data_IF_654935869252
#
_entry.id   IF_654935869252
#
_cell.length_a   1.000
_cell.length_b   1.000
_cell.length_c   1.000
_cell.angle_alpha   90.00
_cell.angle_beta   90.00
_cell.angle_gamma   90.00
#
_symmetry.space_group_name_H-M   'P 1'
#
loop_
_entity.id
_entity.type
_entity.pdbx_description
1 polymer ?
#
# COMPACT_ATOMS: atom_id res chain seq x y z
N UNK A 1 -22.95 1.72 17.82
CA UNK A 1 -21.93 1.21 16.89
C UNK A 1 -20.66 1.06 17.93
N UNK A 2 -20.31 -0.46 17.36
CA UNK A 2 -19.08 -1.47 18.04
C UNK A 2 -17.82 -0.67 17.67
N UNK A 3 -16.96 -0.20 18.69
CA UNK A 3 -15.82 0.78 18.79
C UNK A 3 -14.52 -0.03 18.10
N UNK A 4 -15.17 -1.62 17.33
CA UNK A 4 -13.74 -2.42 16.96
C UNK A 4 -13.71 -2.98 15.68
N UNK A 5 -13.90 -1.74 14.86
CA UNK A 5 -13.70 -2.30 13.55
C UNK A 5 -12.63 -1.42 13.43
N UNK A 6 -11.24 -2.48 13.01
CA UNK A 6 -10.08 -2.25 12.64
C UNK A 6 -10.38 -1.14 11.38
N UNK A 7 -9.13 0.23 11.91
CA UNK A 7 -9.28 1.27 10.54
C UNK A 7 -8.18 0.88 9.55
N UNK A 8 -8.78 0.84 8.54
CA UNK A 8 -7.61 -0.05 7.20
C UNK A 8 -7.62 1.23 6.73
N UNK A 9 -5.82 1.26 6.29
CA UNK A 9 -5.49 2.22 5.19
C UNK A 9 -5.45 1.90 4.04
N UNK A 10 -5.53 2.22 2.85
CA UNK A 10 -4.72 1.49 1.80
C UNK A 10 -4.24 2.81 0.93
N UNK A 11 -3.22 2.58 1.10
CA UNK A 11 -2.48 3.56 0.11
C UNK A 11 -1.44 2.68 -1.41
N UNK A 12 -2.49 3.30 -2.40
CA UNK A 12 -1.88 3.06 -3.81
C UNK A 12 -0.53 4.30 -4.48
N UNK A 13 0.56 3.84 -5.15
CA UNK A 13 1.11 4.44 -6.02
C UNK A 13 1.40 3.75 -7.05
N UNK A 14 0.76 4.79 -7.59
CA UNK A 14 0.11 4.12 -9.12
C UNK A 14 1.07 5.69 -10.17
N UNK A 15 1.69 5.61 -11.36
CA UNK A 15 1.53 6.60 -12.26
C UNK A 15 0.56 6.76 -13.05
N UNK A 16 -0.47 6.03 -13.17
CA UNK A 16 -1.78 6.25 -13.81
C UNK A 16 -2.88 5.90 -13.38
N UNK A 17 -3.64 7.35 -13.34
CA UNK A 17 -5.05 8.05 -12.08
C UNK A 17 -6.15 6.73 -12.71
N UNK A 18 -6.24 6.12 -13.71
CA UNK A 18 -7.55 5.19 -14.39
C UNK A 18 -6.69 4.05 -14.55
N UNK A 19 -5.78 3.71 -13.74
CA UNK A 19 -5.12 2.17 -13.78
C UNK A 19 -5.59 1.29 -13.09
N UNK A 20 -5.00 -0.43 -13.76
CA UNK A 20 -5.57 -1.16 -12.94
C UNK A 20 -4.87 -1.84 -11.42
N UNK A 21 -4.04 -0.96 -11.13
CA UNK A 21 -4.16 -1.15 -9.50
C UNK A 21 -4.95 0.07 -8.62
N UNK A 22 -5.46 1.27 -9.10
CA UNK A 22 -6.49 2.00 -8.92
C UNK A 22 -7.24 1.48 -8.67
N UNK A 23 -8.15 1.00 -10.10
CA UNK A 23 -9.38 -0.01 -10.23
C UNK A 23 -9.46 -1.12 -8.88
N UNK A 24 -8.53 -2.10 -8.64
CA UNK A 24 -8.19 -2.89 -7.87
C UNK A 24 -8.15 -2.96 -5.95
N UNK A 25 -7.85 -1.25 -5.88
CA UNK A 25 -7.66 -0.27 -4.68
C UNK A 25 -8.99 0.10 -4.29
N UNK A 26 -9.72 0.93 -5.26
CA UNK A 26 -10.96 1.47 -5.43
C UNK A 26 -11.71 0.48 -4.98
N UNK A 27 -12.31 -1.04 -5.50
CA UNK A 27 -12.41 -2.06 -5.43
C UNK A 27 -12.49 -2.77 -3.76
N UNK A 28 -10.87 -2.79 -3.39
CA UNK A 28 -10.78 -3.08 -2.03
C UNK A 28 -11.65 -2.33 -1.08
N UNK A 29 -11.24 -1.09 -1.19
CA UNK A 29 -11.71 0.16 -0.37
C UNK A 29 -13.08 -0.11 -0.39
N UNK A 30 -13.97 -0.03 -1.38
CA UNK A 30 -15.73 -0.21 -1.19
C UNK A 30 -16.14 -1.59 -0.55
N UNK A 31 -15.35 -2.41 -0.47
CA UNK A 31 -15.66 -3.98 0.25
C UNK A 31 -15.51 -4.11 1.85
N UNK A 32 -14.14 -3.40 1.96
CA UNK A 32 -13.45 -3.32 3.11
C UNK A 32 -14.05 -1.94 4.19
N UNK A 33 -14.44 -1.17 3.69
CA UNK A 33 -14.21 0.44 4.29
C UNK A 33 -12.83 1.00 4.66
N UNK A 34 -12.09 0.84 3.79
CA UNK A 34 -10.86 1.36 3.81
C UNK A 34 -10.57 2.64 3.75
N UNK A 35 -9.81 3.29 4.20
CA UNK A 35 -9.80 4.66 4.12
C UNK A 35 -8.65 4.68 2.35
N UNK A 36 -9.00 5.40 1.25
CA UNK A 36 -7.96 5.13 0.03
C UNK A 36 -7.27 6.75 -0.20
N UNK A 37 -5.68 6.55 -0.45
CA UNK A 37 -4.88 7.53 -0.48
C UNK A 37 -3.95 7.15 -1.87
N UNK A 38 -4.08 8.01 -2.83
CA UNK A 38 -3.59 7.89 -4.15
C UNK A 38 -2.35 9.23 -3.84
N UNK A 39 -1.15 8.45 -4.38
CA UNK A 39 -0.06 8.79 -3.95
C UNK A 39 0.51 9.94 -5.27
N UNK A 40 -0.79 9.67 -6.19
CA UNK A 40 -0.37 10.74 -7.22
C UNK A 40 -1.00 11.85 -7.33
N UNK A 41 -2.05 11.73 -6.14
CA UNK A 41 -2.49 13.27 -6.30
C UNK A 41 -2.18 14.20 -4.95
N UNK A 42 -0.82 13.40 -4.57
CA UNK A 42 0.10 14.17 -3.46
C UNK A 42 1.18 14.77 -3.79
N UNK A 43 2.05 15.81 -3.36
CA UNK A 43 3.30 16.20 -3.76
C UNK A 43 3.97 15.37 -2.40
N UNK A 44 4.81 14.58 -2.49
CA UNK A 44 5.72 13.96 -2.02
C UNK A 44 7.05 14.10 -2.74
N UNK A 45 7.88 14.47 -2.24
CA UNK A 45 9.19 14.45 -2.60
C UNK A 45 10.40 13.79 -1.92
N UNK A 46 11.40 13.97 -3.10
CA UNK A 46 12.13 12.40 -2.38
C UNK A 46 12.97 12.94 -1.13
N UNK A 47 13.61 11.80 -0.73
CA UNK A 47 14.07 11.92 0.17
C UNK A 47 15.04 12.86 0.58
N UNK A 48 15.70 13.51 1.58
CA UNK A 48 16.69 14.18 1.50
C UNK A 48 17.20 15.03 3.06
N UNK A 49 19.01 14.25 3.36
CA UNK A 49 19.64 13.98 4.24
C UNK A 49 19.41 15.07 4.96
N UNK A 50 19.20 16.41 4.54
CA UNK A 50 19.25 17.76 5.48
C UNK A 50 17.43 17.97 5.71
N UNK A 51 16.52 16.96 5.47
CA UNK A 51 15.25 16.76 5.75
C UNK A 51 14.61 18.56 5.30
N UNK A 52 14.75 18.79 4.03
CA UNK A 52 14.14 20.49 3.00
C UNK A 52 12.65 19.95 2.70
N UNK A 53 12.81 19.08 2.90
CA UNK A 53 11.04 18.34 2.07
C UNK A 53 9.95 18.37 3.28
N UNK A 54 9.99 19.02 4.52
CA UNK A 54 9.03 18.95 5.57
C UNK A 54 7.65 19.33 5.08
N UNK A 55 7.49 20.17 4.38
CA UNK A 55 6.16 20.75 3.63
C UNK A 55 5.21 20.57 3.10
N UNK A 56 5.68 19.22 2.31
CA UNK A 56 5.10 18.33 1.71
C UNK A 56 4.01 17.83 2.22
N UNK A 57 3.19 16.68 1.25
CA UNK A 57 2.40 15.77 2.05
C UNK A 57 2.97 14.66 3.18
N UNK A 58 3.41 14.36 2.63
CA UNK A 58 4.54 13.15 3.59
C UNK A 58 3.74 13.26 4.87
N UNK A 59 3.86 13.98 5.76
CA UNK A 59 3.37 14.05 7.26
C UNK A 59 2.22 13.74 7.64
N UNK A 60 1.05 14.35 6.76
CA UNK A 60 -0.24 14.13 6.36
C UNK A 60 -0.20 12.54 6.01
N UNK A 61 0.00 11.96 5.09
CA UNK A 61 -0.24 10.20 4.92
C UNK A 61 0.55 10.00 6.42
N UNK A 62 1.80 10.07 7.04
CA UNK A 62 2.29 9.60 7.45
C UNK A 62 1.64 9.64 9.00
N UNK A 63 0.72 10.51 9.49
CA UNK A 63 -0.32 10.44 10.38
C UNK A 63 -1.20 9.82 10.15
N UNK A 64 -1.58 9.61 9.42
CA UNK A 64 -3.28 8.75 8.86
C UNK A 64 -2.65 7.25 9.09
N UNK A 65 -1.76 6.79 8.68
CA UNK A 65 -0.91 5.40 9.32
C UNK A 65 -1.20 4.99 10.51
N UNK A 66 -0.64 5.91 11.78
CA UNK A 66 -1.09 5.85 12.83
C UNK A 66 -2.00 6.10 13.38
N UNK A 67 -3.11 6.19 12.69
CA UNK A 67 -4.65 6.06 12.94
C UNK A 67 -5.05 4.36 12.54
N UNK A 68 -4.12 3.74 11.81
CA UNK A 68 -4.67 2.53 10.94
C UNK A 68 -4.09 1.62 11.89
N UNK A 69 -5.31 0.31 11.96
CA UNK A 69 -4.34 -1.34 12.53
C UNK A 69 -3.69 -1.54 11.18
N UNK A 70 -4.33 -1.47 9.85
CA UNK A 70 -3.77 -2.35 8.53
C UNK A 70 -4.15 -1.53 7.57
N UNK A 71 -2.26 -1.57 7.30
CA UNK A 71 -1.96 -0.62 5.99
C UNK A 71 -1.72 -1.20 4.75
N UNK A 72 -2.07 -1.00 4.10
CA UNK A 72 -2.22 -1.68 2.51
C UNK A 72 -1.31 -0.88 1.61
N UNK A 73 -0.32 -1.21 1.09
CA UNK A 73 -0.27 -0.82 0.11
C UNK A 73 -0.02 -1.28 -1.08
N UNK A 74 -0.62 -0.54 -2.46
CA UNK A 74 -0.88 -1.04 -3.63
C UNK A 74 -0.20 -0.58 -4.57
N UNK A 75 0.57 -1.34 -5.46
CA UNK A 75 1.81 -0.64 -6.60
C UNK A 75 1.57 -1.87 -7.37
N UNK A 76 2.02 -0.93 -8.84
CA UNK A 76 1.89 -1.96 -10.22
C UNK A 76 3.54 -2.40 -9.87
N UNK A 77 3.76 -3.43 -11.04
CA UNK A 77 4.90 -4.04 -11.52
C UNK A 77 5.85 -3.23 -12.14
N UNK A 78 6.09 -2.35 -12.08
CA UNK A 78 7.10 -2.10 -13.14
C UNK A 78 8.98 -2.66 -13.14
N UNK A 79 9.33 -3.01 -14.18
CA UNK A 79 10.37 -3.60 -14.43
C UNK A 79 10.95 -4.08 -13.01
N UNK A 80 10.23 -5.24 -12.75
CA UNK A 80 10.24 -6.19 -11.33
C UNK A 80 10.37 -5.67 -10.16
N UNK A 81 9.80 -4.49 -10.40
CA UNK A 81 9.71 -3.93 -9.13
C UNK A 81 8.26 -2.98 -9.11
N UNK A 82 8.14 -2.17 -7.66
CA UNK A 82 7.47 -1.18 -7.28
C UNK A 82 7.53 -0.02 -8.30
N UNK A 83 6.40 0.34 -8.38
CA UNK A 83 6.34 1.88 -8.86
C UNK A 83 7.32 3.12 -7.89
N UNK A 84 8.13 4.25 -8.77
CA UNK A 84 8.91 5.19 -8.43
C UNK A 84 7.76 6.21 -7.34
N UNK A 85 6.79 6.00 -7.53
CA UNK A 85 5.70 7.18 -6.47
C UNK A 85 6.00 6.19 -4.98
N UNK A 86 5.39 4.78 -4.98
CA UNK A 86 5.85 4.01 -4.08
C UNK A 86 6.87 4.08 -3.16
N UNK A 87 7.84 3.80 -4.28
CA UNK A 87 9.73 3.59 -3.82
C UNK A 87 10.10 5.21 -2.78
N UNK A 88 9.42 6.36 -3.75
CA UNK A 88 9.62 7.52 -3.14
C UNK A 88 8.69 7.93 -1.65
N UNK A 89 7.83 7.08 -1.63
CA UNK A 89 7.00 6.91 -0.19
C UNK A 89 8.05 6.26 0.41
N UNK A 90 8.16 4.97 0.27
CA UNK A 90 8.84 4.47 1.05
C UNK A 90 10.12 5.11 2.03
N UNK A 91 11.22 5.93 0.67
CA UNK A 91 12.32 6.08 1.50
C UNK A 91 12.42 7.54 2.55
N UNK A 92 10.89 8.35 2.12
CA UNK A 92 10.74 8.79 3.00
C UNK A 92 10.01 8.56 4.50
N UNK A 93 9.79 7.22 5.00
CA UNK A 93 9.87 6.62 6.12
C UNK A 93 11.26 6.97 6.95
N UNK A 94 12.37 6.98 6.26
CA UNK A 94 13.53 7.34 6.77
C UNK A 94 12.98 8.75 8.12
N UNK A 95 12.15 9.60 7.78
CA UNK A 95 11.96 10.58 8.11
C UNK A 95 11.25 9.96 9.90
N UNK A 96 10.69 9.12 9.57
CA UNK A 96 9.56 8.07 10.49
C UNK A 96 11.04 8.05 11.67
N UNK A 97 12.12 7.42 11.09
CA UNK A 97 13.10 7.22 12.33
C UNK A 97 14.06 8.38 12.71
N UNK A 98 14.27 9.30 11.98
CA UNK A 98 14.92 10.27 12.52
C UNK A 98 14.25 11.74 12.92
N UNK A 99 13.32 12.52 12.45
CA UNK A 99 12.91 14.00 12.68
C UNK A 99 11.15 13.66 13.34
N UNK A 100 10.77 12.42 13.05
CA UNK A 100 9.55 12.30 13.62
C UNK A 100 9.42 10.49 14.05
N UNK A 101 10.29 10.60 14.67
CA UNK A 101 10.15 9.20 16.01
C UNK A 101 8.90 9.01 16.54
N UNK A 102 8.15 9.89 16.62
CA UNK A 102 7.31 10.05 17.77
C UNK A 102 6.00 9.03 16.60
N UNK A 103 5.89 9.36 15.66
CA UNK A 103 5.09 8.64 14.16
C UNK A 103 5.69 7.55 13.98
N UNK A 104 6.80 7.04 14.07
CA UNK A 104 7.35 6.24 13.33
C UNK A 104 7.08 5.28 14.83
N UNK A 105 7.13 5.01 15.86
CA UNK A 105 7.15 4.33 16.69
C UNK A 105 5.63 3.84 16.92
N UNK A 106 4.80 4.18 16.55
CA UNK A 106 3.50 4.18 16.89
C UNK A 106 3.17 3.26 15.34
N UNK A 107 4.22 3.14 14.23
CA UNK A 107 3.72 2.08 13.26
C UNK A 107 4.23 0.42 13.74
N UNK A 108 4.80 0.39 15.14
CA UNK A 108 4.87 -0.86 15.89
C UNK A 108 3.43 -1.44 15.99
N UNK A 109 3.69 -3.13 15.55
CA UNK A 109 2.47 -3.98 15.48
C UNK A 109 1.42 -3.70 14.51
N UNK A 110 1.44 -3.05 13.80
CA UNK A 110 0.54 -2.51 12.72
C UNK A 110 0.65 -3.40 12.19
N UNK A 111 -0.43 -4.18 11.22
CA UNK A 111 -0.32 -4.90 10.15
C UNK A 111 0.22 -4.36 8.76
N UNK A 112 1.01 -5.06 7.63
CA UNK A 112 1.29 -4.24 6.53
C UNK A 112 0.91 -5.00 5.89
N UNK A 113 0.33 -5.14 4.53
CA UNK A 113 -0.45 -5.64 3.29
C UNK A 113 0.67 -5.24 2.19
N UNK A 114 0.81 -6.24 0.98
CA UNK A 114 1.22 -5.46 0.25
C UNK A 114 0.52 -6.53 -1.17
N UNK A 115 0.24 -5.14 -2.19
CA UNK A 115 -0.68 -5.73 -3.08
C UNK A 115 0.22 -5.12 -4.27
N UNK A 116 0.31 -6.31 -5.22
CA UNK A 116 0.72 -5.70 -6.65
C UNK A 116 0.23 -6.03 -7.82
N UNK A 117 -0.19 -5.18 -8.67
CA UNK A 117 -0.94 -5.19 -9.90
C UNK A 117 0.25 -5.45 -10.81
N UNK A 118 0.24 -6.27 -12.16
CA UNK A 118 1.10 -6.34 -13.24
C UNK A 118 0.18 -7.11 -14.63
N UNK A 119 1.04 -7.56 -15.74
CA UNK A 119 0.64 -7.80 -16.64
C UNK A 119 0.53 -9.41 -16.78
N UNK A 120 1.58 -9.88 -16.16
CA UNK A 120 1.27 -11.26 -15.69
C UNK A 120 1.57 -12.04 -14.19
N UNK A 121 1.14 -13.32 -14.58
CA UNK A 121 0.84 -13.73 -13.29
C UNK A 121 1.99 -14.03 -12.00
N UNK A 122 2.88 -13.93 -12.52
CA UNK A 122 4.11 -13.85 -11.33
C UNK A 122 4.80 -12.77 -11.51
N UNK A 123 4.99 -12.12 -10.75
CA UNK A 123 5.60 -10.43 -10.52
C UNK A 123 6.75 -10.69 -10.56
N UNK A 124 7.55 -11.37 -10.22
CA UNK A 124 9.40 -11.84 -10.12
C UNK A 124 9.35 -12.26 -9.00
N UNK A 125 10.70 -12.76 -9.01
CA UNK A 125 11.28 -13.43 -7.78
C UNK A 125 11.83 -12.31 -6.54
N UNK A 126 11.17 -12.24 -5.45
CA UNK A 126 11.60 -11.14 -4.58
C UNK A 126 10.97 -10.11 -4.48
N UNK A 127 9.97 -10.04 -5.01
CA UNK A 127 9.07 -8.52 -5.68
C UNK A 127 8.67 -7.40 -4.12
N UNK A 128 8.49 -9.05 -3.10
CA UNK A 128 7.73 -8.04 -1.72
C UNK A 128 9.20 -8.13 -0.93
N UNK A 129 10.08 -8.68 -0.99
CA UNK A 129 11.11 -8.89 -0.31
C UNK A 129 11.88 -7.07 0.30
N UNK A 130 11.45 -6.30 -0.20
CA UNK A 130 11.85 -4.96 0.03
C UNK A 130 11.09 -4.41 1.28
N UNK A 131 9.66 -4.51 0.69
CA UNK A 131 8.21 -4.24 2.07
C UNK A 131 8.47 -5.34 3.05
N UNK A 132 8.55 -6.40 3.00
CA UNK A 132 8.70 -7.22 4.39
C UNK A 132 9.90 -6.67 5.24
N UNK A 133 11.14 -6.72 4.53
CA UNK A 133 11.96 -6.07 5.34
C UNK A 133 12.01 -4.35 6.16
N UNK A 134 11.18 -3.55 4.96
CA UNK A 134 10.56 -2.50 5.62
C UNK A 134 9.61 -2.80 7.47
N UNK A 135 8.81 -3.81 6.61
CA UNK A 135 7.97 -3.86 7.63
C UNK A 135 8.82 -4.35 8.79
N UNK A 136 10.03 -5.72 9.06
CA UNK A 136 10.36 -5.90 10.09
C UNK A 136 11.47 -4.72 10.94
N UNK A 137 11.79 -4.03 9.93
CA UNK A 137 12.53 -2.85 10.69
C UNK A 137 11.58 -1.97 11.35
N UNK A 138 10.70 -1.50 10.74
CA UNK A 138 9.63 -0.98 11.05
C UNK A 138 8.96 -1.28 12.64
N UNK A 139 9.17 -2.75 13.08
CA UNK A 139 8.58 -3.63 14.07
C UNK A 139 7.14 -3.90 13.92
N UNK A 140 6.59 -3.87 12.44
CA UNK A 140 5.26 -3.91 11.70
C UNK A 140 5.13 -5.67 11.53
N UNK A 141 3.81 -5.99 11.77
CA UNK A 141 3.58 -7.37 11.29
C UNK A 141 3.07 -7.10 9.92
N UNK A 142 4.28 -7.93 8.75
CA UNK A 142 4.10 -8.13 7.40
C UNK A 142 3.12 -9.27 7.60
N UNK A 143 1.86 -8.73 7.10
CA UNK A 143 0.75 -10.07 6.96
C UNK A 143 0.12 -10.57 6.08
N UNK A 144 1.29 -10.42 5.08
CA UNK A 144 0.45 -10.90 3.37
C UNK A 144 1.16 -9.78 1.99
N UNK A 145 1.76 -10.86 0.87
CA UNK A 145 1.68 -10.14 0.05
C UNK A 145 0.71 -10.92 -1.27
N UNK A 146 -0.11 -10.41 -2.09
CA UNK A 146 -1.20 -10.65 -2.84
C UNK A 146 -0.80 -9.88 -4.05
N UNK A 147 -0.34 -11.14 -5.36
CA UNK A 147 -0.78 -10.43 -6.49
C UNK A 147 -1.67 -10.50 -7.52
N UNK A 148 -1.95 -9.45 -8.39
CA UNK A 148 -3.38 -9.51 -9.30
C UNK A 148 -2.63 -9.25 -10.86
N UNK A 149 -2.79 -9.98 -11.58
CA UNK A 149 -3.09 -9.48 -12.94
C UNK A 149 -3.87 -9.12 -13.80
N UNK A 150 -3.79 -8.18 -14.87
CA UNK A 150 -4.74 -8.11 -16.16
C UNK A 150 -3.81 -8.49 -17.22
N UNK A 151 -3.91 -9.50 -18.20
CA UNK A 151 -3.67 -10.37 -19.25
C UNK A 151 -3.83 -8.80 -19.84
N UNK A 152 -3.73 -8.73 -21.62
CA UNK A 152 -3.52 -7.77 -22.89
C UNK A 152 -4.89 -8.36 -23.03
N UNK A 153 -5.14 -7.08 -23.47
CA UNK A 153 -7.20 -6.55 -23.48
C UNK A 153 -8.68 -7.62 -22.57
N UNK A 154 -8.06 -7.20 -21.37
CA UNK A 154 -8.39 -7.53 -19.98
C UNK A 154 -9.03 -6.11 -19.71
N UNK A 155 -10.00 -5.86 -18.67
CA UNK A 155 -10.43 -4.61 -18.14
C UNK A 155 -11.25 -4.97 -17.01
N UNK A 156 -10.85 -4.21 -15.69
CA UNK A 156 -11.48 -4.00 -14.42
C UNK A 156 -12.77 -4.27 -14.23
N UNK A 157 -13.29 -5.05 -14.82
CA UNK A 157 -14.72 -5.17 -14.80
C UNK A 157 -15.01 -7.18 -15.44
N UNK A 158 -13.81 -7.43 -16.05
CA UNK A 158 -13.96 -8.76 -16.71
C UNK A 158 -13.87 -9.72 -15.25
N UNK A 159 -15.01 -11.26 -16.31
CA UNK A 159 -15.41 -11.85 -15.18
C UNK A 159 -14.28 -12.53 -14.32
N UNK A 160 -12.62 -12.32 -14.91
CA UNK A 160 -11.74 -13.59 -14.44
C UNK A 160 -11.12 -12.62 -13.93
N UNK A 161 -10.77 -11.30 -14.03
CA UNK A 161 -10.44 -10.48 -12.85
C UNK A 161 -11.00 -10.00 -11.89
N UNK A 162 -12.07 -10.07 -11.44
CA UNK A 162 -13.16 -9.85 -10.72
C UNK A 162 -12.92 -11.32 -9.94
N UNK A 163 -13.01 -12.65 -10.48
CA UNK A 163 -13.03 -13.68 -9.43
C UNK A 163 -11.07 -13.68 -8.67
N UNK A 164 -10.25 -13.28 -9.09
CA UNK A 164 -9.02 -12.81 -8.91
C UNK A 164 -8.97 -11.83 -7.25
N UNK A 165 -9.34 -10.82 -7.86
CA UNK A 165 -10.21 -9.30 -6.56
C UNK A 165 -10.52 -10.24 -5.85
N UNK A 166 -11.52 -11.02 -6.04
CA UNK A 166 -12.60 -11.63 -4.71
C UNK A 166 -11.97 -12.76 -3.60
N UNK A 167 -10.61 -13.27 -4.31
CA UNK A 167 -9.99 -14.43 -3.75
C UNK A 167 -9.11 -13.11 -2.97
N UNK A 168 -8.44 -12.24 -3.15
CA UNK A 168 -7.71 -11.23 -3.31
C UNK A 168 -8.64 -10.38 -1.37
N UNK A 169 -9.58 -10.09 -1.91
CA UNK A 169 -10.63 -9.62 -0.87
C UNK A 169 -10.97 -10.52 0.33
N UNK A 170 -10.68 -11.75 0.22
CA UNK A 170 -11.09 -12.68 1.22
C UNK A 170 -10.04 -12.73 1.68
N UNK A 171 -8.91 -12.98 1.42
CA UNK A 171 -7.47 -13.10 2.34
C UNK A 171 -7.51 -11.78 2.82
N UNK A 172 -7.93 -10.58 2.26
CA UNK A 172 -7.65 -9.13 3.12
C UNK A 172 -8.46 -9.27 4.19
N UNK A 173 -9.97 -9.88 3.94
CA UNK A 173 -11.30 -9.73 5.30
C UNK A 173 -10.21 -10.63 6.30
N UNK A 174 -10.02 -12.19 5.62
CA UNK A 174 -9.35 -12.76 6.76
C UNK A 174 -8.27 -11.98 7.88
N UNK A 175 -7.46 -11.47 7.16
CA UNK A 175 -5.83 -10.51 8.04
C UNK A 175 -6.66 -9.75 8.55
N UNK A 176 -7.75 -8.97 8.79
CA UNK A 176 -8.50 -7.93 8.88
C UNK A 176 -9.45 -8.46 10.11
N UNK A 177 -9.80 -9.80 10.61
CA UNK A 177 -10.31 -10.45 11.30
C UNK A 177 -12.23 -9.97 11.11
N UNK A 178 -12.36 -9.63 9.48
CA UNK A 178 -14.05 -10.10 8.67
C UNK A 178 -14.47 -11.54 8.46
#
# INVERSE_FOLDING_TARGET
>A
MSADQQRILLIVGSSRKEGNTRGVAEFLSDKTGAGLIDLSELSISYYDYEHKNQQDDFMDVARKMTEAAVIILATPVYWYSMSAQMKTFLDRWSDLLTIRKDLGRQLADKKLVLISCGSWEEPGEGFALPIRQTADYMEMQFAGYFHTWLADNEVFGNENVQKRVTLLQNSIEHIIGK
#
